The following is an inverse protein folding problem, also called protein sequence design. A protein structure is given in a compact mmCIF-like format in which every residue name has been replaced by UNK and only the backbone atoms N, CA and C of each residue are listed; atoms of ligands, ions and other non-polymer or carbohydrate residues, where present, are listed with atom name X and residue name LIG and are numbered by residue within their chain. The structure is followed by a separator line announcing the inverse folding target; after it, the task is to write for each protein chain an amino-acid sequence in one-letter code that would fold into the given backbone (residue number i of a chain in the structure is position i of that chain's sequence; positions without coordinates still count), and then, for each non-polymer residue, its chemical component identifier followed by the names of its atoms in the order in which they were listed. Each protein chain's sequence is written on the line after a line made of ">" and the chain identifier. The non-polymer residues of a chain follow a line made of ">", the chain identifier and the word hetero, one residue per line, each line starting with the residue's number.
data_IF_277645734435
#
_entry.id   IF_277645734435
#
_cell.length_a   1.000
_cell.length_b   1.000
_cell.length_c   1.000
_cell.angle_alpha   90.00
_cell.angle_beta   90.00
_cell.angle_gamma   90.00
#
_symmetry.space_group_name_H-M   'P 1'
#
loop_
_entity.id
_entity.type
_entity.pdbx_description
1 polymer ?
#
# COMPACT_ATOMS: atom_id res chain seq x y z
N UNK A 1 59.14 7.65 -20.24
CA UNK A 1 58.24 8.34 -19.38
C UNK A 1 57.47 7.85 -18.42
N UNK A 2 58.19 7.85 -17.22
CA UNK A 2 57.98 7.08 -15.89
C UNK A 2 56.95 7.85 -14.96
N UNK A 3 55.56 7.54 -15.31
CA UNK A 3 54.45 7.83 -14.43
C UNK A 3 55.13 8.04 -13.30
N UNK A 4 54.86 8.74 -11.93
CA UNK A 4 55.28 8.96 -10.96
C UNK A 4 54.16 8.01 -10.08
N UNK A 5 54.27 7.00 -9.57
CA UNK A 5 53.39 6.13 -8.92
C UNK A 5 52.98 6.85 -7.45
N UNK A 6 52.08 7.75 -7.59
CA UNK A 6 51.38 8.65 -5.96
C UNK A 6 50.82 7.55 -5.36
N UNK A 7 50.87 6.77 -4.18
CA UNK A 7 50.26 6.07 -3.58
C UNK A 7 48.93 6.75 -2.23
N UNK A 8 48.23 6.49 -2.04
CA UNK A 8 46.95 7.05 -1.11
C UNK A 8 46.57 5.78 -0.12
N UNK A 9 45.46 6.49 0.67
CA UNK A 9 45.20 5.71 1.61
C UNK A 9 43.38 5.44 1.35
N UNK A 10 42.97 4.09 1.21
CA UNK A 10 41.81 4.30 1.60
C UNK A 10 41.10 4.52 2.28
N UNK A 11 40.01 5.09 2.04
CA UNK A 11 39.84 5.84 3.66
C UNK A 11 38.55 5.09 4.30
N UNK A 12 38.11 3.66 3.47
CA UNK A 12 37.24 2.42 4.62
C UNK A 12 38.13 1.52 5.26
N UNK A 13 39.21 1.08 5.05
CA UNK A 13 40.13 -0.09 4.91
C UNK A 13 41.28 0.31 5.61
N UNK A 14 41.70 1.70 5.18
CA UNK A 14 43.23 2.19 5.87
C UNK A 14 44.38 1.71 5.25
N UNK A 15 44.01 0.88 4.21
CA UNK A 15 44.82 0.19 3.35
C UNK A 15 45.25 1.11 2.05
N UNK A 16 46.22 1.13 1.65
CA UNK A 16 47.37 1.30 0.58
C UNK A 16 46.92 1.51 -0.91
N UNK A 17 46.13 2.25 -1.71
CA UNK A 17 45.53 2.10 -2.60
C UNK A 17 46.59 2.88 -3.60
N UNK A 18 46.25 2.95 -5.66
CA UNK A 18 46.61 3.87 -5.97
C UNK A 18 45.68 5.20 -6.21
N UNK A 19 46.04 5.85 -6.66
CA UNK A 19 45.08 7.43 -6.69
C UNK A 19 44.33 7.12 -7.63
N UNK A 20 44.26 6.94 -8.63
CA UNK A 20 43.31 6.13 -9.73
C UNK A 20 42.50 4.93 -9.40
N UNK A 21 42.80 4.43 -8.59
CA UNK A 21 41.76 2.92 -8.45
C UNK A 21 40.27 2.74 -8.33
N UNK A 22 39.70 2.85 -9.16
CA UNK A 22 38.27 2.75 -9.16
C UNK A 22 36.99 1.91 -8.05
N UNK A 23 38.28 1.32 -7.57
CA UNK A 23 37.70 0.30 -6.83
C UNK A 23 38.49 -0.15 -5.36
N UNK A 24 38.81 -0.29 -4.35
CA UNK A 24 39.74 -0.52 -3.13
C UNK A 24 39.70 -1.95 -3.87
N UNK A 25 40.85 -2.92 -3.68
CA UNK A 25 41.43 -4.83 -4.17
C UNK A 25 40.97 -4.86 -2.46
N UNK A 26 40.93 -4.44 -1.48
CA UNK A 26 41.24 -4.96 -0.28
C UNK A 26 40.23 -5.11 0.74
N UNK A 27 38.99 -3.78 0.06
CA UNK A 27 37.82 -3.87 0.77
C UNK A 27 36.03 -3.78 -0.32
N UNK A 28 36.61 -3.78 -1.33
CA UNK A 28 35.49 -3.50 -2.67
C UNK A 28 35.18 -2.20 -2.91
N UNK A 29 35.40 -1.41 -2.04
CA UNK A 29 34.80 0.40 -2.17
C UNK A 29 34.76 0.76 -3.17
N UNK A 30 34.11 0.96 -3.87
CA UNK A 30 34.09 1.81 -5.39
C UNK A 30 34.82 3.72 -4.54
N UNK A 31 35.50 3.61 -5.82
CA UNK A 31 36.02 5.41 -5.25
C UNK A 31 37.00 5.41 -4.22
N UNK A 32 37.71 4.61 -3.62
CA UNK A 32 38.22 4.70 -2.38
C UNK A 32 39.16 6.19 -1.81
N UNK A 33 39.26 6.85 -2.66
CA UNK A 33 40.23 8.14 -2.40
C UNK A 33 38.94 9.24 -2.22
N UNK A 34 37.95 9.27 -2.80
CA UNK A 34 36.98 10.32 -1.80
C UNK A 34 36.14 10.41 -1.17
N UNK A 35 35.91 11.61 -0.64
CA UNK A 35 35.02 11.80 0.72
C UNK A 35 33.81 11.97 0.15
N UNK A 36 32.48 10.96 0.29
CA UNK A 36 31.23 11.59 0.43
C UNK A 36 31.11 11.45 2.28
N UNK A 37 31.69 12.71 2.76
CA UNK A 37 31.18 13.04 3.95
C UNK A 37 30.93 14.73 3.88
N UNK A 38 29.36 14.88 4.31
CA UNK A 38 29.29 15.76 5.23
C UNK A 38 28.84 17.66 4.32
N UNK A 39 27.45 17.08 4.29
CA UNK A 39 26.44 18.34 3.78
C UNK A 39 25.64 18.97 5.09
N UNK A 40 26.79 19.11 6.30
CA UNK A 40 26.20 19.95 7.38
C UNK A 40 27.06 21.52 7.62
N UNK A 41 27.98 22.23 6.18
CA UNK A 41 28.68 23.73 6.18
C UNK A 41 28.01 24.15 5.52
N UNK A 42 26.41 24.07 4.34
CA UNK A 42 25.61 24.89 3.70
C UNK A 42 23.90 25.14 4.54
N UNK A 43 24.15 24.99 5.58
CA UNK A 43 22.72 25.09 6.82
C UNK A 43 23.01 26.74 7.49
N UNK A 44 24.33 26.87 7.87
CA UNK A 44 24.24 27.43 8.36
C UNK A 44 24.17 29.39 7.70
N UNK A 45 24.67 29.58 6.46
CA UNK A 45 24.44 30.53 5.54
C UNK A 45 22.85 30.59 4.96
N UNK A 46 22.29 29.88 4.95
CA UNK A 46 21.07 29.54 5.03
C UNK A 46 20.14 29.67 5.80
N UNK A 47 20.17 29.50 6.94
CA UNK A 47 19.75 29.72 8.36
C UNK A 47 19.53 30.84 8.66
N UNK A 48 20.75 32.49 8.09
CA UNK A 48 20.86 33.57 8.55
C UNK A 48 19.59 34.36 7.18
N UNK A 49 19.64 33.82 6.25
CA UNK A 49 18.68 34.52 5.39
C UNK A 49 17.24 34.19 5.60
N UNK A 50 16.56 33.19 6.05
CA UNK A 50 15.61 32.58 6.93
C UNK A 50 15.39 33.41 8.02
N UNK A 51 15.99 33.48 9.11
CA UNK A 51 15.79 34.69 10.25
C UNK A 51 15.32 35.84 9.95
N UNK A 52 16.11 36.75 9.22
CA UNK A 52 15.33 37.85 8.77
C UNK A 52 14.05 37.51 7.91
N UNK A 53 14.09 36.96 7.20
CA UNK A 53 12.77 37.21 6.38
C UNK A 53 11.50 37.16 7.04
N UNK A 54 11.45 36.41 8.25
CA UNK A 54 10.22 35.98 9.02
C UNK A 54 9.46 36.80 10.48
N UNK A 55 10.58 37.85 10.54
CA UNK A 55 9.69 39.19 10.97
C UNK A 55 8.71 40.35 10.77
N UNK A 56 8.37 39.39 9.69
CA UNK A 56 7.59 40.71 8.45
C UNK A 56 6.18 40.14 8.36
N UNK A 57 6.17 38.58 9.00
CA UNK A 57 4.58 37.90 8.51
C UNK A 57 4.23 37.41 9.73
N UNK A 58 3.72 38.19 11.09
CA UNK A 58 2.94 37.55 12.19
C UNK A 58 1.58 37.19 11.43
N UNK A 59 0.88 36.83 10.77
CA UNK A 59 -0.32 36.75 11.07
C UNK A 59 -0.98 35.21 10.69
N UNK A 60 -1.76 34.94 12.03
CA UNK A 60 -2.62 33.58 11.70
C UNK A 60 -1.87 32.40 11.36
N UNK A 61 -2.82 31.57 12.58
CA UNK A 61 -3.41 30.63 12.65
C UNK A 61 -2.44 28.96 12.79
N UNK A 62 -2.50 28.30 13.96
CA UNK A 62 -1.79 27.15 14.02
C UNK A 62 -3.08 26.11 13.76
N UNK A 63 -3.34 25.59 12.76
CA UNK A 63 -4.70 24.44 12.20
C UNK A 63 -3.58 23.56 11.57
N UNK A 64 -3.49 22.19 11.99
CA UNK A 64 -3.60 21.29 11.39
C UNK A 64 -3.40 19.63 11.86
N UNK A 65 -4.54 19.42 12.50
CA UNK A 65 -4.94 17.67 13.11
C UNK A 65 -5.93 17.40 12.88
N UNK A 66 -6.71 17.38 11.54
CA UNK A 66 -7.46 17.38 10.91
C UNK A 66 -7.84 16.47 9.77
N UNK A 67 -6.39 15.81 8.76
CA UNK A 67 -6.54 14.96 8.02
C UNK A 67 -6.79 13.49 8.45
N UNK A 68 -6.54 13.20 9.51
CA UNK A 68 -6.67 11.52 9.99
C UNK A 68 -8.19 11.46 10.45
N UNK A 69 -8.93 12.00 10.70
CA UNK A 69 -10.39 12.20 11.31
C UNK A 69 -10.90 11.96 10.45
N UNK A 70 -10.97 12.62 9.36
CA UNK A 70 -11.85 12.74 8.48
C UNK A 70 -11.90 11.66 7.59
N UNK A 71 -10.32 10.67 6.95
CA UNK A 71 -10.54 9.78 6.36
C UNK A 71 -11.46 8.55 7.04
N UNK A 72 -10.69 8.42 8.22
CA UNK A 72 -11.13 7.49 9.42
C UNK A 72 -13.18 7.40 9.41
N UNK A 73 -13.45 8.55 9.16
CA UNK A 73 -14.67 8.48 9.23
C UNK A 73 -15.44 8.09 7.61
N UNK A 74 -15.06 8.81 6.22
CA UNK A 74 -15.15 8.24 5.57
C UNK A 74 -15.24 6.76 5.08
N UNK A 75 -14.25 5.64 5.34
CA UNK A 75 -14.31 4.39 5.68
C UNK A 75 -15.00 3.74 6.13
N UNK A 76 -15.26 4.35 7.26
CA UNK A 76 -16.55 3.71 8.57
C UNK A 76 -17.93 4.06 7.58
N UNK A 77 -18.02 5.27 6.65
CA UNK A 77 -19.42 5.51 6.35
C UNK A 77 -19.79 4.24 4.80
N UNK A 78 -18.14 4.24 4.62
CA UNK A 78 -18.54 3.04 3.33
C UNK A 78 -18.53 1.91 3.68
N UNK A 79 -18.32 1.40 4.86
CA UNK A 79 -18.98 0.24 5.53
C UNK A 79 -20.27 0.38 5.95
N UNK A 80 -20.84 1.50 6.74
CA UNK A 80 -22.36 1.38 6.70
C UNK A 80 -22.83 1.10 5.36
N UNK A 81 -22.50 1.92 3.87
CA UNK A 81 -23.33 1.61 3.06
C UNK A 81 -23.50 0.05 2.40
N UNK A 82 -22.52 -0.36 2.37
CA UNK A 82 -22.25 -1.67 1.91
C UNK A 82 -22.94 -2.94 3.26
N UNK A 83 -23.07 -2.14 4.44
CA UNK A 83 -23.87 -3.37 4.89
C UNK A 83 -25.94 -2.82 4.27
N UNK A 84 -25.68 -1.42 4.59
CA UNK A 84 -27.00 -1.26 4.08
C UNK A 84 -27.78 -1.69 2.55
N UNK A 85 -26.42 -1.29 1.84
CA UNK A 85 -26.31 -3.06 0.52
C UNK A 85 -27.12 -4.34 0.51
N UNK A 86 -26.17 -5.01 1.88
CA UNK A 86 -26.54 -6.14 2.32
C UNK A 86 -27.75 -6.88 2.70
N UNK A 87 -28.55 -5.77 3.40
CA UNK A 87 -29.77 -6.10 4.19
C UNK A 87 -31.18 -5.49 3.24
N UNK A 88 -30.35 -5.21 1.52
CA UNK A 88 -31.07 -4.98 0.08
C UNK A 88 -31.44 -6.09 -0.42
N UNK A 89 -32.62 -5.98 -1.32
CA UNK A 89 -32.73 -6.93 -2.27
C UNK A 89 -31.65 -7.11 -3.21
N UNK A 90 -30.18 -5.95 -3.25
CA UNK A 90 -29.32 -6.12 -4.09
C UNK A 90 -28.26 -7.33 -4.10
N UNK A 91 -28.21 -8.23 -3.06
CA UNK A 91 -27.04 -9.28 -3.27
C UNK A 91 -27.88 -10.06 -4.46
N UNK A 92 -27.17 -10.39 -5.65
CA UNK A 92 -27.71 -11.23 -6.83
C UNK A 92 -27.04 -12.78 -6.51
N UNK A 93 -27.26 -14.29 -6.85
CA UNK A 93 -26.80 -15.10 -6.80
C UNK A 93 -25.21 -15.54 -7.58
N UNK A 94 -24.69 -15.87 -6.93
CA UNK A 94 -23.60 -15.89 -7.35
C UNK A 94 -22.74 -17.48 -6.77
N UNK A 95 -22.22 -18.26 -8.05
CA UNK A 95 -21.24 -19.80 -7.90
C UNK A 95 -19.96 -19.12 -7.42
N UNK A 96 -19.48 -19.44 -6.37
CA UNK A 96 -17.89 -20.34 -6.35
C UNK A 96 -17.41 -20.97 -6.97
N UNK A 97 -16.37 -20.67 -7.69
CA UNK A 97 -15.96 -21.68 -9.31
C UNK A 97 -14.39 -21.99 -8.80
N UNK A 98 -13.66 -21.15 -7.94
CA UNK A 98 -12.88 -21.58 -7.14
C UNK A 98 -12.23 -20.79 -6.27
N UNK A 99 -11.44 -21.72 -5.01
CA UNK A 99 -11.09 -20.89 -3.91
C UNK A 99 -9.47 -21.27 -3.42
N UNK A 100 -8.95 -20.87 -2.86
CA UNK A 100 -7.24 -21.32 -2.82
C UNK A 100 -7.05 -20.39 -1.01
N UNK A 101 -6.31 -21.21 -0.39
CA UNK A 101 -5.78 -20.88 0.72
C UNK A 101 -4.82 -19.80 0.94
N UNK A 102 -5.11 -18.96 0.72
CA UNK A 102 -3.80 -17.83 0.73
C UNK A 102 -2.94 -17.14 2.20
N UNK A 103 -3.14 -17.99 3.22
CA UNK A 103 -2.94 -18.08 4.37
C UNK A 103 -0.99 -17.81 4.35
N UNK A 104 -0.73 -16.98 5.36
CA UNK A 104 0.73 -16.46 5.47
C UNK A 104 1.25 -15.98 6.55
N UNK A 105 1.76 -16.45 7.54
CA UNK A 105 2.20 -16.24 8.63
C UNK A 105 1.09 -16.49 9.72
N UNK A 106 0.14 -15.77 10.33
CA UNK A 106 -0.41 -16.13 11.92
C UNK A 106 -1.69 -15.79 11.05
N UNK A 107 -1.75 -15.31 10.29
CA UNK A 107 -3.07 -15.07 9.52
C UNK A 107 -3.59 -15.85 8.67
N UNK A 108 -5.45 -16.50 8.46
CA UNK A 108 -5.78 -17.18 8.18
C UNK A 108 -6.26 -16.41 7.10
N UNK A 109 -6.01 -16.71 5.83
CA UNK A 109 -6.86 -16.05 4.10
C UNK A 109 -7.32 -16.91 3.73
N UNK A 110 -8.58 -17.06 2.67
CA UNK A 110 -8.82 -17.05 1.87
C UNK A 110 -8.97 -16.08 0.59
N UNK A 111 -8.58 -17.21 -0.70
CA UNK A 111 -9.35 -16.25 -2.19
C UNK A 111 -10.45 -16.88 -2.77
N UNK A 112 -11.22 -16.45 -2.99
CA UNK A 112 -12.20 -17.03 -4.01
C UNK A 112 -12.55 -16.06 -5.42
N UNK A 113 -12.74 -17.07 -6.06
CA UNK A 113 -13.62 -16.70 -7.72
C UNK A 113 -14.73 -16.89 -7.45
N UNK A 114 -15.72 -15.90 -7.86
CA UNK A 114 -17.36 -16.06 -8.29
C UNK A 114 -17.75 -15.60 -9.52
N UNK A 115 -18.99 -16.16 -10.10
CA UNK A 115 -19.24 -15.50 -11.06
C UNK A 115 -20.52 -15.46 -10.53
N UNK A 116 -20.84 -14.11 -11.23
CA UNK A 116 -22.58 -13.81 -11.08
C UNK A 116 -22.94 -13.31 -12.90
N UNK A 117 -24.41 -14.06 -13.17
CA UNK A 117 -24.89 -13.45 -14.88
C UNK A 117 -25.67 -12.61 -14.72
N UNK A 118 -26.26 -12.43 -12.94
CA UNK A 118 -27.74 -11.57 -12.70
C UNK A 118 -27.66 -10.47 -12.24
N UNK A 119 -25.89 -9.84 -11.75
CA UNK A 119 -25.76 -8.52 -11.28
C UNK A 119 -25.30 -7.85 -12.35
N UNK A 120 -26.41 -7.25 -12.50
CA UNK A 120 -26.60 -6.18 -14.17
C UNK A 120 -25.65 -4.60 -13.48
N UNK A 121 -26.00 -4.55 -12.49
CA UNK A 121 -25.58 -2.78 -11.69
C UNK A 121 -24.02 -3.07 -10.27
N UNK A 122 -23.36 -1.62 -10.49
CA UNK A 122 -22.31 -1.88 -9.84
C UNK A 122 -22.61 -2.22 -8.11
N UNK A 123 -24.02 -1.70 -7.81
CA UNK A 123 -24.05 -1.99 -6.68
C UNK A 123 -24.72 -3.50 -6.48
N UNK A 124 -25.89 -3.93 -7.31
CA UNK A 124 -25.82 -5.34 -7.02
C UNK A 124 -24.50 -6.31 -7.31
N UNK A 125 -23.37 -5.74 -7.84
CA UNK A 125 -21.89 -6.23 -7.92
C UNK A 125 -21.37 -6.55 -6.63
N UNK A 126 -21.22 -5.69 -6.25
CA UNK A 126 -20.55 -4.80 -4.61
C UNK A 126 -21.36 -5.45 -3.76
N UNK A 127 -22.74 -5.65 -3.62
CA UNK A 127 -23.66 -6.09 -2.68
C UNK A 127 -23.41 -7.79 -3.18
N UNK A 128 -23.06 -8.60 -4.29
CA UNK A 128 -23.39 -9.72 -4.50
C UNK A 128 -21.66 -10.29 -3.31
N UNK A 129 -20.94 -9.50 -4.21
CA UNK A 129 -19.55 -9.56 -3.82
C UNK A 129 -19.11 -9.64 -1.47
N UNK A 130 -19.69 -8.37 -1.62
CA UNK A 130 -19.85 -8.44 0.17
C UNK A 130 -20.76 -9.87 0.64
N UNK A 131 -21.52 -10.09 0.38
CA UNK A 131 -22.17 -11.17 0.37
C UNK A 131 -21.63 -12.44 0.61
N UNK A 132 -21.16 -13.14 -0.69
CA UNK A 132 -20.05 -14.29 -0.77
C UNK A 132 -18.84 -13.98 0.37
N UNK A 133 -18.42 -12.73 0.20
CA UNK A 133 -16.97 -13.04 1.06
C UNK A 133 -17.61 -12.94 2.95
N UNK A 134 -18.64 -12.38 2.99
CA UNK A 134 -19.22 -12.97 4.84
C UNK A 134 -19.42 -14.00 4.71
N UNK A 135 -20.06 -15.06 3.79
CA UNK A 135 -20.35 -16.25 3.61
C UNK A 135 -19.35 -17.00 3.90
N UNK A 136 -18.35 -17.32 3.15
CA UNK A 136 -17.10 -17.67 3.02
C UNK A 136 -16.20 -17.49 4.43
N UNK A 137 -16.36 -16.27 4.70
CA UNK A 137 -15.34 -15.84 6.44
C UNK A 137 -16.59 -16.56 7.33
N UNK A 138 -17.83 -16.82 7.74
CA UNK A 138 -17.73 -17.44 8.57
C UNK A 138 -18.26 -19.25 8.12
N UNK A 139 -18.10 -19.96 7.38
CA UNK A 139 -18.28 -21.29 6.60
C UNK A 139 -17.14 -21.51 7.03
N UNK A 140 -15.65 -20.85 6.55
CA UNK A 140 -14.29 -21.38 6.57
C UNK A 140 -13.91 -20.70 7.98
N UNK A 141 -14.08 -19.81 8.92
CA UNK A 141 -13.95 -19.27 9.78
C UNK A 141 -12.25 -18.58 9.70
N UNK A 142 -12.19 -18.06 8.36
CA UNK A 142 -10.91 -17.59 8.23
C UNK A 142 -10.95 -15.73 8.88
N UNK A 143 -10.00 -15.43 9.01
CA UNK A 143 -10.07 -13.94 9.33
C UNK A 143 -9.62 -12.86 8.06
N UNK A 144 -9.97 -13.61 7.05
CA UNK A 144 -9.94 -12.46 5.83
C UNK A 144 -10.51 -13.13 4.50
N UNK A 145 -11.31 -12.61 3.73
CA UNK A 145 -11.17 -13.56 2.78
C UNK A 145 -10.88 -12.00 1.31
N UNK A 146 -10.82 -12.64 0.02
CA UNK A 146 -10.54 -12.04 -0.68
C UNK A 146 -11.71 -12.67 -1.74
N UNK A 147 -12.43 -11.45 -2.55
CA UNK A 147 -13.35 -12.22 -3.77
C UNK A 147 -13.12 -11.52 -4.79
N UNK A 148 -12.96 -12.62 -6.04
CA UNK A 148 -13.04 -11.61 -7.44
C UNK A 148 -13.87 -12.24 -7.78
N UNK A 149 -14.61 -11.01 -8.37
CA UNK A 149 -16.24 -11.29 -9.29
C UNK A 149 -15.91 -11.32 -10.93
N UNK A 150 -16.73 -12.25 -11.53
CA UNK A 150 -16.35 -12.27 -12.76
C UNK A 150 -18.30 -12.15 -13.29
N UNK A 151 -18.00 -11.68 -14.48
CA UNK A 151 -19.46 -11.63 -15.08
C UNK A 151 -19.92 -12.76 -15.81
N UNK A 152 -19.20 -13.93 -16.51
CA UNK A 152 -19.27 -14.49 -17.67
C UNK A 152 -18.17 -15.81 -16.17
N UNK A 153 -18.52 -16.94 -17.16
CA UNK A 153 -17.97 -17.98 -16.76
C UNK A 153 -16.97 -18.17 -17.58
N UNK A 154 -16.85 -17.70 -18.81
CA UNK A 154 -16.15 -17.78 -20.02
C UNK A 154 -15.20 -16.52 -20.09
N UNK A 155 -15.59 -15.70 -19.94
CA UNK A 155 -14.67 -14.32 -19.78
C UNK A 155 -13.64 -13.87 -18.66
N UNK A 156 -12.99 -13.47 -18.88
CA UNK A 156 -11.44 -13.05 -17.61
C UNK A 156 -11.55 -11.98 -17.30
N UNK A 157 -12.89 -11.09 -17.53
CA UNK A 157 -13.38 -10.18 -17.00
C UNK A 157 -13.39 -10.27 -15.44
N UNK A 158 -13.04 -9.16 -14.67
CA UNK A 158 -12.56 -9.35 -13.55
C UNK A 158 -13.34 -7.85 -12.95
N UNK A 159 -14.73 -7.40 -13.24
CA UNK A 159 -14.89 -5.90 -12.82
C UNK A 159 -14.74 -5.42 -10.88
N UNK A 160 -14.17 -6.40 -10.18
CA UNK A 160 -14.14 -6.04 -8.76
C UNK A 160 -13.60 -7.01 -8.05
N UNK A 161 -12.61 -6.75 -7.26
CA UNK A 161 -11.95 -7.58 -6.38
C UNK A 161 -12.13 -6.63 -4.99
N UNK A 162 -13.03 -7.55 -4.37
CA UNK A 162 -13.61 -6.99 -3.21
C UNK A 162 -13.04 -7.52 -1.62
N UNK A 163 -11.88 -7.18 -0.91
CA UNK A 163 -11.20 -7.77 0.40
C UNK A 163 -12.62 -7.54 1.84
N UNK A 164 -12.56 -8.50 2.36
CA UNK A 164 -13.10 -8.40 3.37
C UNK A 164 -12.17 -8.87 4.81
N UNK A 165 -11.90 -7.90 6.20
CA UNK A 165 -11.61 -8.10 7.37
C UNK A 165 -12.51 -7.84 8.24
N UNK A 166 -13.69 -8.81 9.07
CA UNK A 166 -14.03 -8.75 9.82
C UNK A 166 -13.55 -7.51 11.20
N UNK A 167 -12.04 -7.88 11.85
CA UNK A 167 -11.68 -7.06 12.41
C UNK A 167 -10.71 -6.02 11.58
N UNK A 168 -11.15 -5.05 10.75
CA UNK A 168 -10.38 -4.16 10.37
C UNK A 168 -9.05 -4.11 9.92
N UNK A 169 -8.56 -5.51 9.92
CA UNK A 169 -6.82 -4.73 10.15
C UNK A 169 -6.70 -5.51 8.38
N UNK A 170 -7.11 -5.39 7.20
CA UNK A 170 -6.82 -5.36 5.92
C UNK A 170 -6.21 -7.13 6.02
N UNK A 171 -5.47 -6.80 4.98
CA UNK A 171 -5.09 -8.36 4.93
C UNK A 171 -3.58 -8.74 5.46
N UNK A 172 -2.74 -7.87 6.28
CA UNK A 172 -1.67 -8.19 6.91
C UNK A 172 -2.00 -8.35 8.12
N UNK A 173 -3.39 -7.83 8.84
CA UNK A 173 -3.50 -8.08 9.78
C UNK A 173 -2.82 -7.27 11.23
N UNK A 174 -2.08 -6.57 10.95
CA UNK A 174 -1.29 -5.87 11.53
C UNK A 174 -2.05 -4.30 12.56
N UNK A 175 -2.66 -3.35 11.33
CA UNK A 175 -3.11 -2.45 11.57
C UNK A 175 -4.67 -2.18 11.45
N UNK A 176 -5.03 -1.29 12.00
CA UNK A 176 -6.65 -0.96 12.11
C UNK A 176 -6.56 -0.21 10.92
N UNK A 177 -7.62 -0.53 9.69
CA UNK A 177 -7.35 0.33 8.14
C UNK A 177 -8.37 1.77 8.53
N UNK A 178 -9.27 1.23 9.40
CA UNK A 178 -10.41 1.93 9.68
C UNK A 178 -11.75 1.39 8.61
N UNK A 179 -11.81 -0.01 7.84
CA UNK A 179 -12.45 -0.47 7.46
C UNK A 179 -12.53 -2.17 7.21
N UNK A 180 -13.60 -2.43 7.26
CA UNK A 180 -14.21 -4.50 7.03
C UNK A 180 -13.91 -4.52 5.37
N UNK A 181 -13.96 -3.33 4.76
CA UNK A 181 -14.34 -4.23 3.36
C UNK A 181 -13.35 -2.83 2.46
N UNK A 182 -12.20 -3.67 1.62
CA UNK A 182 -11.66 -2.80 0.48
C UNK A 182 -11.84 -3.13 -0.71
N UNK A 183 -12.38 -2.48 -1.77
CA UNK A 183 -12.85 -2.45 -3.32
C UNK A 183 -11.96 -1.79 -4.17
N UNK A 184 -11.69 -2.83 -4.90
CA UNK A 184 -10.46 -2.25 -6.10
C UNK A 184 -11.66 -2.60 -7.51
N UNK A 185 -12.01 -1.30 -8.24
CA UNK A 185 -12.79 -1.92 -9.31
C UNK A 185 -12.03 -1.52 -10.40
N UNK A 186 -11.76 -2.30 -11.86
CA UNK A 186 -11.17 -2.81 -12.24
C UNK A 186 -11.67 -2.23 -13.69
N UNK A 187 -13.03 -2.33 -13.98
CA UNK A 187 -14.42 -1.92 -14.59
C UNK A 187 -15.61 -2.31 -14.00
N UNK A 188 -16.34 -0.41 -14.38
CA UNK A 188 -17.53 -0.76 -13.42
C UNK A 188 -18.52 -1.25 -14.72
N UNK A 189 -19.09 -1.34 -14.35
CA UNK A 189 -20.69 -1.58 -15.52
C UNK A 189 -20.86 -0.43 -15.88
N UNK A 190 -21.04 -0.12 -17.31
CA UNK A 190 -21.77 0.99 -17.79
C UNK A 190 -23.58 0.77 -17.21
N UNK A 191 -23.96 1.74 -17.22
CA UNK A 191 -25.41 1.81 -16.66
C UNK A 191 -26.08 1.58 -17.85
#
# INVERSE_FOLDING_TARGET
>A
MSKEKKIYKCKSCKETVEKNAKTCPHCGVKNPTITTAQGCFSFIILSLIIGFGFYACSDNQSTNNTKTQSQMTQLSDFDKSIDNLLHSDAPQPATVFYTDDISFASRSRLQAKIYTTTATTNDQLLATAASAARQLQQKNRVQFVSVIVFTSETDHEQPLTLDYAPDRKGTSGEKDTGSQYEVTWYQKLDK
#
